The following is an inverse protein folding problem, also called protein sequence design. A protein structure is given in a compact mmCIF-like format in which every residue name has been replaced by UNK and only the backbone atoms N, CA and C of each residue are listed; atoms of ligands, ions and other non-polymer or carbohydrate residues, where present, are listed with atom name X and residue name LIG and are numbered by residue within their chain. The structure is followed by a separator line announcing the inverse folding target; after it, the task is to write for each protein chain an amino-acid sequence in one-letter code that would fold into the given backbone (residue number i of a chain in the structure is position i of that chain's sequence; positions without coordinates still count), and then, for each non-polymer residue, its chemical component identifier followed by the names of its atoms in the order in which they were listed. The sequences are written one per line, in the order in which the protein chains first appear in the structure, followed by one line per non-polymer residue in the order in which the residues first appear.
data_IF_782206305173
#
_entry.id   IF_782206305173
#
_cell.length_a   1.000
_cell.length_b   1.000
_cell.length_c   1.000
_cell.angle_alpha   90.00
_cell.angle_beta   90.00
_cell.angle_gamma   90.00
#
_symmetry.space_group_name_H-M   'P 1'
#
loop_
_entity.id
_entity.type
_entity.pdbx_description
1 polymer ?
#
# COMPACT_ATOMS: atom_id res chain seq x y z
N UNK A 1 -10.67 12.11 2.95
CA UNK A 1 -10.71 11.32 3.91
C UNK A 1 -8.79 11.65 4.44
N UNK A 2 -8.45 11.10 3.37
CA UNK A 2 -7.22 11.49 3.35
C UNK A 2 -6.50 11.95 2.35
N UNK A 3 -5.68 13.42 1.91
CA UNK A 3 -4.70 14.00 1.51
C UNK A 3 -3.59 14.35 2.21
N UNK A 4 -2.85 14.28 1.09
CA UNK A 4 -1.14 14.47 0.85
C UNK A 4 -0.82 15.30 0.00
N UNK A 5 -0.66 16.37 0.72
CA UNK A 5 0.02 17.87 -0.16
C UNK A 5 1.51 17.99 -0.45
N UNK A 6 2.09 18.14 -1.22
CA UNK A 6 3.38 18.23 -1.07
C UNK A 6 4.44 17.90 -0.22
N UNK A 7 4.20 16.28 0.34
CA UNK A 7 4.69 16.02 1.28
C UNK A 7 5.88 15.31 0.21
N UNK A 8 6.91 15.84 1.34
CA UNK A 8 8.47 15.65 1.07
C UNK A 8 9.22 14.53 2.40
N UNK A 9 9.58 13.59 2.48
CA UNK A 9 10.82 13.03 3.03
C UNK A 9 12.06 13.01 3.08
N UNK A 10 12.62 13.12 3.60
CA UNK A 10 14.08 13.35 3.84
C UNK A 10 14.70 12.61 4.62
N UNK A 11 15.95 11.98 4.35
CA UNK A 11 16.79 10.88 5.51
C UNK A 11 18.34 11.37 5.12
N UNK A 12 19.40 12.01 5.42
CA UNK A 12 20.28 12.70 5.57
C UNK A 12 20.84 13.28 4.45
N UNK A 13 19.78 14.50 4.52
CA UNK A 13 19.67 15.69 3.32
C UNK A 13 19.21 14.27 2.04
N UNK A 14 19.23 13.58 1.86
CA UNK A 14 18.40 12.99 0.12
C UNK A 14 17.07 12.81 0.49
N UNK A 15 16.52 13.25 -0.60
CA UNK A 15 15.20 13.48 -1.00
C UNK A 15 14.73 11.78 -1.22
N UNK A 16 13.58 11.05 -0.02
CA UNK A 16 13.53 10.21 -0.19
C UNK A 16 11.71 9.94 -0.99
N UNK A 17 11.13 10.81 -0.55
CA UNK A 17 9.68 10.78 -0.96
C UNK A 17 9.44 12.67 -1.67
N UNK A 18 8.86 12.83 -2.17
CA UNK A 18 8.46 14.07 -3.29
C UNK A 18 6.88 13.81 -4.04
N UNK A 19 5.96 13.43 -2.85
CA UNK A 19 4.44 13.57 -3.67
C UNK A 19 3.91 14.84 -3.45
N UNK A 20 3.89 15.39 -4.83
CA UNK A 20 2.90 16.79 -4.65
C UNK A 20 1.58 16.56 -4.07
N UNK A 21 0.48 15.49 -4.53
CA UNK A 21 -0.66 15.26 -4.43
C UNK A 21 -0.66 13.57 -4.58
N UNK A 22 -2.01 12.97 -3.20
CA UNK A 22 -2.18 12.24 -3.58
C UNK A 22 -3.75 11.96 -2.72
N UNK A 23 -4.64 11.49 -2.66
CA UNK A 23 -5.75 11.29 -2.31
C UNK A 23 -6.36 10.00 -2.27
N UNK A 24 -7.17 9.81 -1.30
CA UNK A 24 -7.74 8.75 -0.70
C UNK A 24 -9.20 8.86 -0.20
N UNK A 25 -10.50 8.57 -0.80
CA UNK A 25 -11.29 9.60 -0.61
C UNK A 25 -12.28 8.00 0.20
N UNK A 26 -13.78 8.56 1.32
CA UNK A 26 -13.75 7.09 2.06
C UNK A 26 -14.46 6.21 1.23
N UNK A 27 -14.30 5.22 1.67
CA UNK A 27 -14.44 3.66 1.03
C UNK A 27 -13.63 3.23 -0.10
N UNK A 28 -12.45 4.06 -0.38
CA UNK A 28 -12.07 3.66 -1.83
C UNK A 28 -10.54 2.84 -1.38
N UNK A 29 -10.37 2.11 -2.17
CA UNK A 29 -9.40 0.85 -2.00
C UNK A 29 -8.11 1.28 -3.01
N UNK A 30 -7.52 2.04 -2.64
CA UNK A 30 -6.07 3.00 -3.48
C UNK A 30 -5.27 1.77 -3.58
N UNK A 31 -4.11 1.91 -4.67
CA UNK A 31 -3.13 0.55 -4.54
C UNK A 31 -2.33 1.90 -4.75
N UNK A 32 -0.67 1.41 -3.78
CA UNK A 32 0.53 2.10 -4.32
C UNK A 32 1.23 1.33 -5.03
N UNK A 33 1.14 1.46 -6.37
CA UNK A 33 2.65 0.69 -7.34
C UNK A 33 3.52 1.28 -7.58
N UNK A 34 4.89 0.51 -7.47
CA UNK A 34 6.25 0.56 -8.22
C UNK A 34 7.16 -0.41 -7.90
N UNK A 35 8.61 -0.55 -8.23
CA UNK A 35 9.57 -0.72 -8.25
C UNK A 35 9.79 -1.08 -6.53
N UNK A 36 10.37 -2.28 -5.90
CA UNK A 36 11.26 -1.90 -4.56
C UNK A 36 11.97 -0.45 -5.03
N UNK A 37 12.29 0.43 -3.85
CA UNK A 37 13.02 1.34 -3.39
C UNK A 37 12.12 2.83 -3.79
N UNK A 38 10.41 2.03 -4.64
CA UNK A 38 10.38 3.63 -4.99
C UNK A 38 9.85 4.60 -4.02
N UNK A 39 9.43 4.47 -3.04
CA UNK A 39 9.33 4.84 -2.05
C UNK A 39 7.84 4.54 -0.88
N UNK A 40 7.45 3.23 -1.26
CA UNK A 40 6.07 3.15 -1.49
C UNK A 40 6.24 2.85 0.14
N UNK A 41 6.52 2.06 0.83
CA UNK A 41 6.46 1.46 2.39
C UNK A 41 6.68 2.92 3.14
N UNK A 42 7.67 4.04 2.57
CA UNK A 42 8.11 4.85 3.46
C UNK A 42 6.92 6.14 3.40
N UNK A 43 5.91 6.32 2.43
CA UNK A 43 5.06 6.92 2.19
C UNK A 43 3.79 6.26 3.30
N UNK A 44 3.83 4.81 3.02
CA UNK A 44 2.93 4.39 3.86
C UNK A 44 2.99 4.50 6.00
N UNK A 45 4.77 4.60 5.93
CA UNK A 45 4.93 5.07 7.29
C UNK A 45 4.95 6.32 7.64
N UNK A 46 4.92 7.42 6.32
CA UNK A 46 4.67 8.47 6.59
C UNK A 46 2.98 9.18 7.03
N UNK A 47 2.54 8.58 6.32
CA UNK A 47 0.84 8.70 6.68
C UNK A 47 0.67 8.18 8.17
N UNK A 48 0.79 7.05 8.48
CA UNK A 48 0.74 6.45 10.09
C UNK A 48 1.71 7.56 10.99
N UNK A 49 2.91 8.06 10.67
CA UNK A 49 3.49 8.86 11.49
C UNK A 49 4.36 7.42 12.42
N UNK A 50 5.09 6.77 11.24
CA UNK A 50 5.76 5.78 12.00
C UNK A 50 7.12 5.53 11.28
N UNK A 51 7.57 7.22 10.95
CA UNK A 51 8.83 7.03 9.88
C UNK A 51 10.52 7.08 11.37
N UNK A 52 11.65 6.80 11.00
CA UNK A 52 12.42 7.40 11.74
C UNK A 52 12.41 8.53 12.31
N UNK A 53 13.27 8.10 13.39
CA UNK A 53 13.38 9.66 14.05
C UNK A 53 14.59 10.94 12.99
N UNK A 54 15.35 10.48 12.27
CA UNK A 54 16.29 10.71 11.99
C UNK A 54 15.74 11.78 10.53
N UNK A 55 14.03 10.87 10.35
CA UNK A 55 13.79 11.47 9.02
C UNK A 55 13.15 12.65 9.23
N UNK A 56 13.29 13.86 8.36
CA UNK A 56 12.35 14.88 7.92
C UNK A 56 11.73 14.58 7.23
N UNK A 57 10.34 15.35 7.57
CA UNK A 57 8.88 15.86 6.97
C UNK A 57 8.49 17.05 6.95
N UNK A 58 7.81 17.26 5.70
CA UNK A 58 7.59 18.14 5.34
C UNK A 58 6.27 18.35 4.03
N UNK A 59 5.12 19.08 4.08
CA UNK A 59 4.18 19.39 3.68
C UNK A 59 2.85 19.02 4.22
N UNK A 60 1.76 18.33 3.85
CA UNK A 60 0.67 18.01 4.74
C UNK A 60 0.22 16.79 4.31
N UNK A 61 -0.26 16.01 5.53
CA UNK A 61 -0.94 14.86 5.55
C UNK A 61 -2.02 14.47 6.00
N UNK A 62 -3.17 15.54 5.32
CA UNK A 62 -4.39 15.89 6.30
C UNK A 62 -5.74 14.17 6.19
N UNK A 63 -5.54 13.75 7.74
CA UNK A 63 -6.72 12.95 7.96
C UNK A 63 -7.82 13.37 8.81
N UNK A 64 -9.36 13.04 7.64
CA UNK A 64 -10.43 13.46 8.61
C UNK A 64 -10.04 15.38 9.03
N UNK A 65 -9.59 16.00 8.64
CA UNK A 65 -9.80 17.04 8.59
C UNK A 65 -8.00 17.37 9.21
N UNK A 66 -7.36 16.61 10.03
CA UNK A 66 -6.12 17.00 10.60
C UNK A 66 -5.02 16.71 9.86
N UNK A 67 -4.11 17.73 10.07
CA UNK A 67 -2.93 17.54 9.53
C UNK A 67 -2.39 16.37 10.55
N UNK A 68 -1.72 15.32 10.34
CA UNK A 68 -1.05 14.55 11.13
C UNK A 68 0.30 15.19 11.12
N UNK A 69 0.98 15.61 10.73
CA UNK A 69 2.30 15.88 10.65
C UNK A 69 2.55 17.15 11.67
N UNK A 70 1.02 18.11 12.25
CA UNK A 70 1.08 18.96 13.29
C UNK A 70 0.97 17.93 14.89
N UNK A 71 0.91 16.76 14.94
CA UNK A 71 0.25 16.06 16.14
C UNK A 71 1.61 15.86 16.84
N UNK A 72 1.55 15.44 17.88
CA UNK A 72 2.82 14.85 18.66
C UNK A 72 2.61 13.64 18.55
N UNK A 73 3.58 12.77 19.05
CA UNK A 73 3.31 11.05 18.67
C UNK A 73 2.40 10.73 20.26
N UNK A 74 2.43 11.24 21.10
CA UNK A 74 0.71 11.16 22.05
C UNK A 74 -0.47 11.03 21.43
N UNK A 75 -0.42 12.22 20.03
CA UNK A 75 -1.13 12.22 19.27
C UNK A 75 -1.94 11.49 18.33
N UNK A 76 -0.76 11.26 17.73
CA UNK A 76 -0.78 10.09 16.78
C UNK A 76 -0.73 8.90 17.30
N UNK A 77 -0.51 8.33 18.39
CA UNK A 77 -1.24 7.24 19.46
C UNK A 77 -2.60 6.92 19.46
N UNK A 78 -3.34 8.16 19.86
CA UNK A 78 -4.56 7.60 19.87
C UNK A 78 -5.49 7.65 18.83
N UNK A 79 -4.70 8.16 17.25
CA UNK A 79 -4.70 7.75 15.88
C UNK A 79 -4.87 6.04 15.42
N UNK A 80 -3.22 6.29 15.76
CA UNK A 80 -3.12 4.90 15.29
C UNK A 80 -3.95 3.56 15.86
N UNK A 81 -3.94 2.36 15.18
CA UNK A 81 -5.49 1.41 16.16
C UNK A 81 -6.38 1.54 16.06
N UNK A 82 -6.94 3.16 16.55
CA UNK A 82 -8.54 3.47 16.34
C UNK A 82 -9.05 4.14 14.95
N UNK A 83 -8.47 5.06 14.48
CA UNK A 83 -9.17 5.07 12.83
C UNK A 83 -7.73 5.10 11.78
N UNK A 84 -6.53 4.80 12.04
CA UNK A 84 -5.73 4.33 11.09
C UNK A 84 -5.11 3.28 11.86
N UNK A 85 -5.78 1.49 10.79
CA UNK A 85 -4.77 0.99 11.11
C UNK A 85 -3.47 0.06 9.99
N UNK A 86 -2.77 -0.76 10.63
CA UNK A 86 -1.42 -0.53 9.40
C UNK A 86 -0.99 -2.02 9.54
N UNK A 87 -1.21 -3.07 8.62
CA UNK A 87 -0.65 -4.40 8.38
C UNK A 87 0.82 -4.53 7.54
N UNK A 88 1.30 -4.93 7.98
CA UNK A 88 3.01 -4.78 7.78
C UNK A 88 3.55 -5.63 7.43
N UNK A 89 4.82 -5.74 5.96
CA UNK A 89 4.99 -6.71 4.87
C UNK A 89 5.33 -7.97 5.91
N UNK A 90 6.02 -8.38 7.03
CA UNK A 90 6.18 -9.34 7.42
C UNK A 90 5.53 -9.83 9.10
N UNK A 91 4.56 -10.43 9.16
CA UNK A 91 3.53 -10.89 10.58
C UNK A 91 5.04 -11.49 11.08
N UNK A 92 5.83 -11.97 10.64
CA UNK A 92 7.07 -12.84 11.93
C UNK A 92 7.65 -12.17 12.15
N UNK A 93 7.65 -11.55 11.99
CA UNK A 93 8.33 -9.88 12.61
C UNK A 93 7.63 -8.97 13.49
N UNK A 94 6.38 -8.63 13.25
CA UNK A 94 5.56 -7.59 13.55
C UNK A 94 4.93 -8.13 14.86
N UNK A 95 4.43 -9.25 15.00
CA UNK A 95 3.92 -10.72 15.59
C UNK A 95 5.18 -10.44 17.13
N UNK A 96 4.70 -10.01 18.41
CA UNK A 96 5.07 -10.53 19.23
C UNK A 96 5.63 -11.81 20.13
N UNK A 97 6.52 -12.39 19.70
CA UNK A 97 7.28 -13.98 19.60
C UNK A 97 6.50 -14.17 21.15
N UNK A 98 6.63 -13.48 22.19
CA UNK A 98 6.78 -13.60 23.65
C UNK A 98 5.48 -13.64 24.11
N UNK A 99 4.31 -13.15 22.99
CA UNK A 99 3.52 -12.72 23.70
C UNK A 99 2.11 -13.54 22.92
N UNK A 100 0.88 -14.11 23.93
CA UNK A 100 0.19 -15.11 22.74
C UNK A 100 -0.89 -14.20 22.20
N UNK A 101 -1.49 -14.80 21.55
CA UNK A 101 -2.17 -14.31 20.01
C UNK A 101 -3.32 -13.69 20.64
N UNK A 102 -4.30 -14.00 21.59
CA UNK A 102 -5.14 -13.65 22.30
C UNK A 102 -4.82 -11.95 23.02
N UNK A 103 -3.74 -11.72 23.14
CA UNK A 103 -3.43 -10.82 24.18
C UNK A 103 -3.19 -9.65 23.17
N UNK A 104 -1.89 -9.95 22.20
CA UNK A 104 -2.03 -9.14 20.86
C UNK A 104 -3.04 -8.15 20.26
N UNK A 105 -4.43 -9.09 19.35
CA UNK A 105 -4.94 -8.73 19.07
C UNK A 105 -6.13 -8.24 19.83
N UNK A 106 -5.86 -7.86 21.51
CA UNK A 106 -6.80 -7.66 22.47
C UNK A 106 -6.00 -6.21 22.54
N UNK A 107 -4.57 -5.89 22.24
CA UNK A 107 -4.26 -4.80 22.56
C UNK A 107 -5.16 -3.48 21.74
N UNK A 108 -5.26 -3.13 21.31
CA UNK A 108 -5.96 -2.15 20.52
C UNK A 108 -7.92 -2.23 21.00
N UNK A 109 -8.32 -3.02 21.10
CA UNK A 109 -9.77 -3.15 21.47
C UNK A 109 -9.34 -2.39 23.14
N UNK A 110 -8.42 -2.73 23.81
CA UNK A 110 -8.54 -2.63 25.53
C UNK A 110 -7.78 -0.75 25.24
N UNK A 111 -6.88 -0.46 24.47
CA UNK A 111 -6.68 0.89 24.34
C UNK A 111 -7.91 1.65 23.53
N UNK A 112 -8.46 1.55 22.38
CA UNK A 112 -9.56 2.40 22.22
C UNK A 112 -10.87 2.17 21.89
N UNK A 113 -11.39 1.03 22.80
CA UNK A 113 -12.65 0.89 23.26
C UNK A 113 -13.03 0.73 24.82
N UNK A 114 -14.18 1.06 25.25
CA UNK A 114 -14.87 0.81 26.12
C UNK A 114 -14.88 -0.49 26.82
N UNK A 115 -14.49 -1.77 26.37
CA UNK A 115 -15.06 -3.17 26.45
C UNK A 115 -14.16 -3.32 27.46
N UNK A 116 -14.32 -4.28 28.54
CA UNK A 116 -13.60 -4.60 29.48
C UNK A 116 -14.06 -6.41 29.47
N UNK A 117 -12.95 -6.72 30.47
CA UNK A 117 -12.98 -8.57 30.95
C UNK A 117 -13.64 -9.18 29.80
N UNK A 118 -14.91 -10.36 30.21
CA UNK A 118 -14.94 -10.97 28.93
C UNK A 118 -15.40 -10.25 27.44
N UNK A 119 -15.92 -9.69 27.20
CA UNK A 119 -16.23 -8.57 26.43
C UNK A 119 -15.17 -7.72 25.48
N UNK A 120 -14.21 -7.63 25.92
CA UNK A 120 -12.70 -8.28 25.26
C UNK A 120 -12.54 -9.60 24.53
N UNK A 121 -12.24 -10.91 24.96
CA UNK A 121 -12.28 -11.94 24.91
C UNK A 121 -13.28 -12.10 23.72
N UNK A 122 -14.47 -11.83 23.64
CA UNK A 122 -15.48 -12.37 22.70
C UNK A 122 -15.36 -11.90 21.49
N UNK A 123 -15.11 -10.72 21.60
CA UNK A 123 -14.35 -9.31 20.39
C UNK A 123 -13.45 -9.99 19.61
N UNK A 124 -12.27 -10.59 20.57
CA UNK A 124 -11.36 -11.16 19.56
C UNK A 124 -11.34 -12.32 18.87
N UNK A 125 -12.37 -13.24 19.91
CA UNK A 125 -13.24 -14.51 19.09
C UNK A 125 -13.90 -13.78 18.01
N UNK A 126 -14.64 -12.88 18.05
CA UNK A 126 -15.30 -12.55 16.40
C UNK A 126 -14.44 -11.74 15.74
N UNK A 127 -13.42 -11.05 16.08
CA UNK A 127 -12.39 -10.93 15.28
C UNK A 127 -11.67 -11.87 14.40
N UNK A 128 -11.10 -13.15 14.91
CA UNK A 128 -10.70 -14.20 14.58
C UNK A 128 -11.37 -14.93 13.63
N UNK A 129 -12.80 -15.23 14.04
CA UNK A 129 -13.49 -15.68 13.05
C UNK A 129 -13.67 -14.74 12.09
N UNK A 130 -13.70 -13.51 11.72
CA UNK A 130 -14.14 -12.58 10.48
C UNK A 130 -12.52 -12.81 9.81
N UNK A 131 -11.66 -13.04 10.22
CA UNK A 131 -10.53 -12.97 9.43
C UNK A 131 -10.37 -14.64 8.87
N UNK A 132 -11.11 -15.74 9.12
CA UNK A 132 -11.41 -16.99 8.70
C UNK A 132 -10.28 -18.05 9.16
N UNK A 133 -10.04 -17.52 10.93
CA UNK A 133 -9.25 -18.15 11.44
C UNK A 133 -10.04 -19.99 12.53
N UNK A 134 -9.42 -20.72 11.67
CA UNK A 134 -10.32 -21.80 12.53
C UNK A 134 -10.23 -21.73 14.09
N UNK A 135 -11.71 -22.62 14.89
CA UNK A 135 -11.11 -23.17 15.84
C UNK A 135 -10.26 -21.42 16.88
N UNK A 136 -10.92 -20.18 16.91
CA UNK A 136 -10.06 -19.13 17.70
C UNK A 136 -9.82 -19.12 18.47
N UNK A 137 -11.06 -19.71 19.45
CA UNK A 137 -10.65 -19.82 20.95
C UNK A 137 -9.44 -20.82 21.42
N UNK A 138 -9.23 -21.78 20.67
CA UNK A 138 -7.59 -22.45 21.03
C UNK A 138 -6.56 -21.53 20.82
N UNK A 139 -6.70 -20.84 19.09
CA UNK A 139 -5.82 -19.90 19.09
C UNK A 139 -5.38 -18.68 20.34
N UNK A 140 -6.53 -18.31 21.21
CA UNK A 140 -6.09 -17.28 21.81
C UNK A 140 -4.66 -17.45 22.62
N UNK A 141 -4.70 -18.98 23.02
CA UNK A 141 -3.42 -19.26 24.20
C UNK A 141 -2.61 -19.65 23.15
N UNK A 142 -2.22 -19.55 21.68
CA UNK A 142 -1.35 -19.72 21.15
C UNK A 142 0.03 -18.50 20.93
N UNK A 143 0.93 -18.86 20.81
CA UNK A 143 1.98 -18.10 20.27
C UNK A 143 2.26 -17.46 19.03
N UNK A 144 2.93 -16.71 18.58
CA UNK A 144 2.80 -16.62 16.77
C UNK A 144 4.05 -17.86 16.43
N UNK A 145 4.88 -18.25 16.54
CA UNK A 145 6.10 -20.17 16.06
C UNK A 145 5.05 -20.84 16.09
N UNK A 146 3.63 -20.78 16.74
CA UNK A 146 2.73 -21.63 16.61
C UNK A 146 1.56 -21.99 15.73
N UNK A 147 2.24 -21.03 14.79
CA UNK A 147 1.00 -20.57 13.65
C UNK A 147 1.38 -20.93 12.26
N UNK A 148 0.85 -21.23 11.10
CA UNK A 148 1.66 -21.11 9.95
C UNK A 148 1.56 -19.29 9.64
N UNK A 149 2.65 -19.02 8.49
CA UNK A 149 2.62 -17.78 7.91
C UNK A 149 1.29 -17.30 7.61
N UNK A 150 0.35 -17.84 6.78
CA UNK A 150 -0.99 -17.34 6.36
C UNK A 150 -1.99 -17.31 7.51
N UNK A 151 -1.47 -18.04 8.64
CA UNK A 151 -2.62 -17.54 10.21
C UNK A 151 -1.95 -16.37 10.49
N UNK A 152 -0.62 -16.03 10.78
CA UNK A 152 -0.07 -14.98 11.07
C UNK A 152 -0.91 -13.71 10.48
N UNK A 153 -0.41 -13.86 9.37
CA UNK A 153 -0.97 -12.77 8.51
C UNK A 153 -2.15 -12.38 8.88
N UNK A 154 -3.11 -13.73 9.22
CA UNK A 154 -4.72 -13.32 9.16
C UNK A 154 -4.94 -12.72 10.80
N UNK A 155 -3.91 -13.05 11.90
CA UNK A 155 -3.88 -12.54 12.97
C UNK A 155 -3.78 -10.89 13.02
N UNK A 156 -2.46 -10.81 12.29
CA UNK A 156 -2.02 -9.32 11.94
C UNK A 156 -3.32 -8.35 11.36
N UNK A 157 -3.78 -8.47 10.52
CA UNK A 157 -4.92 -8.14 9.63
C UNK A 157 -6.10 -7.77 11.11
N UNK A 158 -6.53 -9.11 11.98
CA UNK A 158 -7.39 -9.25 12.58
C UNK A 158 -7.00 -7.89 13.92
N UNK A 159 -5.61 -7.75 14.18
CA UNK A 159 -5.13 -6.58 15.15
C UNK A 159 -5.28 -5.76 14.47
N UNK A 160 -4.90 -5.46 13.35
CA UNK A 160 -5.22 -3.66 12.76
C UNK A 160 -6.73 -3.32 12.35
N UNK A 161 -7.88 -4.20 12.64
CA UNK A 161 -8.83 -3.76 12.43
C UNK A 161 -9.76 -3.49 13.74
N UNK A 162 -8.85 -3.93 14.73
CA UNK A 162 -9.55 -4.26 16.03
C UNK A 162 -10.51 -3.91 16.68
N UNK A 163 -9.86 -2.23 16.51
CA UNK A 163 -10.52 -1.03 16.98
C UNK A 163 -11.73 -0.17 15.93
N UNK A 164 -12.17 -0.73 14.82
CA UNK A 164 -12.81 -0.92 13.73
C UNK A 164 -12.16 0.66 12.69
N UNK A 165 -10.95 0.81 12.26
CA UNK A 165 -10.34 2.03 11.69
C UNK A 165 -11.05 2.18 10.76
N UNK A 166 -11.23 3.88 10.15
CA UNK A 166 -11.37 4.15 8.64
C UNK A 166 -10.71 4.10 7.46
N UNK A 167 -8.91 4.01 7.77
CA UNK A 167 -8.26 3.75 7.07
C UNK A 167 -7.51 1.95 7.27
N UNK A 168 -7.52 0.78 6.44
CA UNK A 168 -6.30 -0.09 6.48
C UNK A 168 -5.24 0.52 5.59
N UNK A 169 -3.76 0.61 6.23
CA UNK A 169 -2.97 0.57 5.47
C UNK A 169 -2.02 -0.86 5.40
N UNK A 170 -2.22 -1.60 4.35
CA UNK A 170 -1.69 -2.46 4.19
C UNK A 170 -0.24 -3.15 3.31
N UNK A 171 0.75 -2.97 3.82
CA UNK A 171 2.40 -2.57 3.23
C UNK A 171 2.57 -4.01 2.91
N UNK A 172 2.24 -4.33 1.40
CA UNK A 172 2.85 -5.62 0.90
C UNK A 172 2.21 -7.04 1.61
N UNK A 173 1.00 -6.84 1.73
CA UNK A 173 0.49 -7.80 2.72
C UNK A 173 0.36 -9.11 2.51
N UNK A 174 0.96 -9.65 1.05
CA UNK A 174 0.96 -10.99 0.81
C UNK A 174 2.29 -11.42 0.21
N UNK A 175 3.42 -10.42 0.56
CA UNK A 175 4.72 -11.53 0.37
C UNK A 175 5.15 -12.53 1.43
N UNK A 176 5.64 -13.11 0.47
CA UNK A 176 6.16 -14.63 1.00
C UNK A 176 5.17 -15.76 1.50
N UNK A 177 3.90 -15.71 0.75
CA UNK A 177 2.70 -16.28 1.22
C UNK A 177 2.69 -17.16 -0.34
N UNK A 178 2.44 -18.47 -0.01
CA UNK A 178 1.80 -19.13 -1.61
C UNK A 178 0.83 -18.47 -2.02
N UNK A 179 0.68 -18.64 -3.29
CA UNK A 179 -0.35 -18.21 -4.45
C UNK A 179 -1.20 -18.45 -3.83
N UNK A 180 -2.04 -19.65 -3.13
CA UNK A 180 -3.48 -19.80 -2.85
C UNK A 180 -3.62 -19.02 -1.23
N UNK A 181 -2.70 -18.93 -0.29
CA UNK A 181 -3.04 -18.18 0.62
C UNK A 181 -2.74 -16.81 0.10
N UNK A 182 -2.32 -16.18 -1.06
CA UNK A 182 -2.40 -14.96 -1.54
C UNK A 182 -3.46 -14.41 -1.71
N UNK A 183 -4.28 -15.30 -2.60
CA UNK A 183 -5.60 -15.11 -3.03
C UNK A 183 -6.71 -15.19 -1.88
N UNK A 184 -6.46 -15.64 -1.01
CA UNK A 184 -7.27 -15.61 0.39
C UNK A 184 -7.45 -14.53 1.15
N UNK A 185 -5.78 -13.88 1.56
CA UNK A 185 -5.66 -12.76 1.98
C UNK A 185 -6.17 -11.48 1.16
N UNK A 186 -6.02 -11.25 -0.14
CA UNK A 186 -6.47 -10.53 -0.98
C UNK A 186 -7.84 -10.30 -0.87
N UNK A 187 -8.98 -11.36 -1.04
CA UNK A 187 -10.03 -11.66 -1.48
C UNK A 187 -11.28 -11.44 0.54
N UNK A 188 -10.12 -11.98 1.62
CA UNK A 188 -10.29 -10.67 2.86
C UNK A 188 -10.79 -9.85 3.28
N UNK A 189 -9.32 -9.05 2.44
CA UNK A 189 -8.95 -7.43 2.81
C UNK A 189 -10.04 -7.03 2.03
N UNK A 190 -10.82 -7.38 0.68
CA UNK A 190 -11.54 -6.74 -0.17
C UNK A 190 -12.99 -6.82 0.74
N UNK A 191 -13.11 -7.99 1.16
CA UNK A 191 -14.49 -8.41 2.20
C UNK A 191 -14.03 -7.15 2.69
N UNK A 192 -13.24 -7.26 4.19
CA UNK A 192 -13.45 -6.45 4.67
C UNK A 192 -13.46 -4.69 5.08
N UNK A 193 -12.79 -4.48 4.07
CA UNK A 193 -13.07 -3.07 3.46
C UNK A 193 -14.27 -2.86 2.91
N UNK A 194 -15.30 -3.75 2.16
CA UNK A 194 -16.44 -3.37 1.87
C UNK A 194 -17.64 -3.43 3.27
N UNK A 195 -17.52 -4.22 3.61
CA UNK A 195 -18.33 -4.52 4.79
C UNK A 195 -18.27 -3.62 6.04
N UNK A 196 -16.97 -2.92 5.81
CA UNK A 196 -16.89 -1.92 6.79
C UNK A 196 -16.69 -0.59 6.23
N UNK A 197 -16.99 -0.45 5.09
CA UNK A 197 -16.90 0.94 4.38
C UNK A 197 -15.75 1.61 4.93
N UNK A 198 -14.66 0.66 4.84
CA UNK A 198 -13.22 0.81 5.39
C UNK A 198 -11.97 1.10 4.45
N UNK A 199 -11.69 2.38 3.91
CA UNK A 199 -10.82 2.69 2.96
C UNK A 199 -9.57 1.69 3.12
N UNK A 200 -8.76 1.30 2.07
CA UNK A 200 -7.77 0.50 2.21
C UNK A 200 -6.67 1.37 1.23
N UNK A 201 -5.62 1.75 1.84
CA UNK A 201 -3.89 1.89 0.73
C UNK A 201 -3.49 0.76 1.11
N UNK A 202 -3.38 -0.23 -0.15
CA UNK A 202 -2.93 -1.43 -0.54
C UNK A 202 -1.49 -0.62 -1.23
N UNK A 203 -0.50 -1.55 -0.96
CA UNK A 203 1.17 -1.01 -0.87
C UNK A 203 1.23 -2.24 -1.61
N UNK A 204 1.59 -2.53 -3.03
CA UNK A 204 2.09 -3.38 -3.64
C UNK A 204 3.40 -3.53 -4.99
N UNK A 205 4.58 -4.14 -5.08
CA UNK A 205 4.95 -4.02 -6.41
C UNK A 205 4.60 -4.71 -7.55
N UNK A 206 3.52 -5.39 -7.43
CA UNK A 206 2.90 -6.28 -8.06
C UNK A 206 1.35 -5.73 -8.88
N UNK A 207 1.28 -4.96 -10.05
CA UNK A 207 0.55 -4.16 -10.74
C UNK A 207 -0.95 -5.59 -11.02
N UNK A 208 -0.52 -6.47 -10.94
CA UNK A 208 -1.72 -7.53 -11.47
C UNK A 208 -2.45 -7.50 -10.13
N UNK A 209 -2.20 -7.89 -8.87
CA UNK A 209 -2.54 -7.98 -8.10
C UNK A 209 -3.18 -6.66 -7.27
N UNK A 210 -3.13 -5.54 -7.63
CA UNK A 210 -3.26 -4.17 -6.86
C UNK A 210 -4.47 -4.24 -8.00
N UNK A 211 -4.71 -4.53 -9.40
CA UNK A 211 -5.80 -4.59 -10.26
C UNK A 211 -7.13 -5.33 -9.73
N UNK A 212 -6.83 -6.45 -8.98
CA UNK A 212 -7.73 -7.50 -8.17
C UNK A 212 -8.12 -6.96 -7.12
N UNK A 213 -7.46 -6.22 -5.96
CA UNK A 213 -7.88 -5.37 -4.75
C UNK A 213 -8.78 -4.11 -5.13
N UNK A 214 -8.23 -3.56 -5.80
CA UNK A 214 -8.29 -2.15 -5.73
C UNK A 214 -9.42 -0.89 -6.91
N UNK A 215 -9.54 -0.33 -6.84
CA UNK A 215 -10.31 0.51 -7.37
C UNK A 215 -9.90 1.95 -8.17
N UNK A 216 -8.68 1.82 -7.26
CA UNK A 216 -8.01 3.64 -7.46
C UNK A 216 -6.58 3.14 -7.61
N UNK A 217 -5.20 3.37 -8.52
CA UNK A 217 -3.97 3.35 -8.28
C UNK A 217 -3.58 4.42 -8.63
N UNK A 218 -2.39 4.56 -7.30
CA UNK A 218 -0.99 5.49 -7.46
C UNK A 218 -0.33 5.21 -8.14
N UNK A 219 0.82 5.12 -9.57
CA UNK A 219 1.86 4.65 -9.50
C UNK A 219 3.25 5.62 -9.06
N UNK A 220 3.90 5.31 -8.39
CA UNK A 220 5.10 5.81 -7.25
C UNK A 220 6.90 5.27 -8.32
N UNK A 221 7.97 6.37 -8.52
CA UNK A 221 8.61 6.05 -8.98
C UNK A 221 10.17 6.78 -8.45
N UNK A 222 10.50 6.82 -7.87
CA UNK A 222 12.12 7.77 -7.37
C UNK A 222 11.10 8.47 -6.39
N UNK A 223 10.07 7.97 -5.44
CA UNK A 223 9.72 9.41 -4.53
C UNK A 223 8.44 9.47 -5.30
N UNK A 224 7.76 9.74 -6.39
CA UNK A 224 6.94 10.80 -7.05
C UNK A 224 5.79 9.73 -7.63
N UNK A 225 4.71 10.43 -7.08
CA UNK A 225 4.03 9.80 -8.01
C UNK A 225 3.54 10.20 -9.58
N UNK A 226 3.98 9.18 -10.20
CA UNK A 226 4.33 9.77 -11.75
C UNK A 226 2.82 9.90 -12.43
N UNK A 227 1.97 8.65 -12.11
CA UNK A 227 0.60 8.40 -12.74
C UNK A 227 -0.62 8.08 -11.44
N UNK A 228 -1.56 8.40 -11.83
CA UNK A 228 -3.13 8.23 -10.60
C UNK A 228 -3.82 8.43 -11.33
N UNK A 229 -5.06 7.78 -10.91
CA UNK A 229 -6.58 7.51 -11.49
C UNK A 229 -7.38 6.11 -11.26
N UNK A 230 -8.26 5.95 -11.95
CA UNK A 230 -8.57 4.74 -11.80
C UNK A 230 -8.08 3.53 -12.61
N UNK A 231 -8.88 2.94 -11.71
CA UNK A 231 -7.56 1.00 -12.14
C UNK A 231 -7.65 0.79 -13.19
N UNK A 232 -9.41 0.48 -14.25
CA UNK A 232 -8.98 0.83 -15.38
C UNK A 232 -8.67 1.52 -16.43
N UNK A 233 -8.83 2.67 -16.15
CA UNK A 233 -8.12 3.46 -17.02
C UNK A 233 -6.96 3.48 -16.59
N UNK A 234 -5.92 3.45 -16.25
CA UNK A 234 -4.20 2.99 -15.68
C UNK A 234 -4.04 1.67 -16.67
N UNK A 235 -4.39 0.76 -16.74
CA UNK A 235 -4.16 -0.02 -17.19
C UNK A 235 -4.73 -0.48 -18.61
N UNK A 236 -5.64 -0.02 -19.35
CA UNK A 236 -5.94 0.41 -20.65
C UNK A 236 -5.30 1.23 -21.40
N UNK A 237 -5.53 2.49 -20.56
CA UNK A 237 -4.66 3.90 -21.03
C UNK A 237 -3.87 4.49 -20.61
N UNK A 238 -2.21 3.80 -19.82
CA UNK A 238 -1.60 4.04 -19.24
C UNK A 238 -0.84 5.85 -20.21
N UNK A 239 -0.54 6.60 -19.29
CA UNK A 239 -0.26 7.98 -20.01
C UNK A 239 1.68 7.92 -19.60
N UNK A 240 2.10 7.51 -18.62
CA UNK A 240 3.26 7.45 -17.69
C UNK A 240 4.20 6.74 -18.65
N UNK A 241 5.39 7.07 -19.14
CA UNK A 241 5.89 5.44 -20.14
C UNK A 241 6.49 4.52 -18.84
N UNK A 242 6.97 4.70 -17.84
CA UNK A 242 7.25 3.73 -16.94
C UNK A 242 6.04 2.74 -15.91
N UNK A 243 5.01 3.39 -16.45
CA UNK A 243 3.55 2.74 -15.59
C UNK A 243 2.96 1.46 -17.00
N UNK A 244 3.27 2.29 -18.44
CA UNK A 244 3.28 1.35 -19.46
C UNK A 244 4.31 0.38 -19.43
N UNK A 245 5.69 0.44 -19.12
CA UNK A 245 7.23 -0.30 -19.21
C UNK A 245 6.65 -1.16 -17.98
N UNK A 246 5.53 -1.20 -16.62
CA UNK A 246 5.06 -2.54 -15.52
C UNK A 246 4.57 -3.15 -16.36
N UNK A 247 3.17 -2.51 -16.69
CA UNK A 247 2.08 -3.48 -17.41
C UNK A 247 2.88 -4.29 -18.51
N UNK A 248 3.60 -4.01 -19.48
CA UNK A 248 4.69 -4.77 -20.53
C UNK A 248 5.59 -5.53 -20.17
N UNK A 249 5.85 -5.29 -18.48
CA UNK A 249 6.82 -6.03 -17.79
C UNK A 249 5.89 -7.04 -16.98
N UNK A 250 4.81 -6.90 -16.60
CA UNK A 250 3.81 -7.92 -16.21
C UNK A 250 2.70 -8.37 -17.25
N UNK A 251 2.61 -9.88 -17.31
CA UNK A 251 2.16 -10.61 -18.15
C UNK A 251 0.78 -10.51 -17.57
N UNK A 252 0.21 -9.80 -16.69
CA UNK A 252 -1.19 -10.42 -16.35
C UNK A 252 -1.27 -11.49 -15.60
N UNK A 253 -2.58 -11.56 -15.02
CA UNK A 253 -3.31 -13.27 -15.04
C UNK A 253 -3.78 -13.49 -16.33
N UNK A 254 -3.76 -14.41 -17.27
CA UNK A 254 -4.58 -14.76 -18.25
C UNK A 254 -6.21 -14.75 -17.67
N UNK A 255 -6.68 -14.28 -18.54
CA UNK A 255 -8.24 -13.55 -18.34
C UNK A 255 -9.09 -14.62 -18.27
N UNK A 256 -8.74 -16.08 -18.93
CA UNK A 256 -8.88 -17.29 -19.78
C UNK A 256 -7.98 -18.12 -19.08
N UNK A 257 -8.08 -19.30 -18.81
CA UNK A 257 -7.47 -20.61 -18.97
C UNK A 257 -6.14 -21.14 -19.70
N UNK A 258 -6.17 -20.25 -20.28
CA UNK A 258 -4.83 -19.95 -21.95
C UNK A 258 -4.15 -19.53 -21.48
N UNK A 259 -3.20 -20.52 -20.79
CA UNK A 259 -1.93 -20.50 -20.90
C UNK A 259 -1.18 -20.40 -21.79
N UNK A 260 -1.23 -21.08 -22.74
CA UNK A 260 -0.54 -20.79 -24.46
C UNK A 260 -0.54 -19.80 -24.71
N UNK A 261 -1.23 -18.98 -24.68
CA UNK A 261 -0.99 -17.28 -25.02
C UNK A 261 -0.06 -16.62 -24.53
N UNK A 262 1.19 -17.42 -23.69
CA UNK A 262 2.51 -17.06 -23.04
C UNK A 262 3.36 -17.77 -23.26
N UNK A 263 2.70 -19.18 -23.72
CA UNK A 263 4.28 -19.77 -24.49
C UNK A 263 5.43 -19.13 -25.84
N UNK A 264 6.18 -19.17 -25.19
CA UNK A 264 6.87 -18.18 -26.20
C UNK A 264 6.89 -16.35 -26.47
N UNK A 265 6.33 -16.09 -25.50
CA UNK A 265 6.42 -14.44 -25.99
C UNK A 265 7.24 -13.96 -24.73
N UNK A 266 8.77 -13.72 -25.16
CA UNK A 266 9.92 -12.56 -24.84
C UNK A 266 9.14 -11.70 -23.68
N UNK A 267 9.08 -11.51 -22.29
CA UNK A 267 8.90 -11.00 -21.55
C UNK A 267 9.39 -9.56 -21.83
N UNK A 268 8.99 -8.01 -21.75
CA UNK A 268 9.32 -7.34 -22.13
C UNK A 268 10.04 -6.78 -20.62
N UNK A 269 11.36 -6.48 -20.37
CA UNK A 269 11.97 -6.00 -19.23
C UNK A 269 12.10 -4.15 -19.33
N UNK A 270 12.11 -4.18 -18.03
CA UNK A 270 12.16 -2.18 -17.95
C UNK A 270 13.81 -2.02 -17.76
N UNK A 271 14.35 -1.54 -19.00
CA UNK A 271 15.49 -1.28 -18.73
C UNK A 271 16.49 -0.73 -17.76
N UNK A 272 17.70 -1.40 -17.21
CA UNK A 272 18.76 -0.91 -15.95
C UNK A 272 17.82 -1.40 -14.43
N UNK A 273 18.57 -0.83 -13.78
CA UNK A 273 17.72 -0.67 -12.16
C UNK A 273 17.42 0.51 -11.90
N UNK A 274 16.44 0.42 -10.45
CA UNK A 274 16.20 1.96 -9.94
C UNK A 274 17.49 2.62 -9.59
N UNK A 275 17.39 3.77 -9.69
CA UNK A 275 18.83 4.65 -9.17
C UNK A 275 18.86 4.50 -7.55
N UNK A 276 19.92 4.52 -6.64
CA UNK A 276 19.78 4.84 -5.60
C UNK A 276 19.42 5.91 -5.13
N UNK A 277 19.14 6.44 -3.70
CA UNK A 277 18.57 7.34 -2.81
C UNK A 277 19.80 8.55 -3.59
N UNK A 278 19.51 9.80 -3.52
CA UNK A 278 20.04 10.31 -4.33
C UNK A 278 20.88 10.25 -5.50
N UNK A 279 20.98 9.79 -6.42
CA UNK A 279 21.20 9.43 -7.34
C UNK A 279 20.11 9.86 -8.40
N UNK A 280 19.29 9.76 -8.30
CA UNK A 280 18.10 10.22 -9.67
C UNK A 280 18.17 11.18 -9.89
N UNK A 281 18.09 11.01 -11.66
CA UNK A 281 18.05 12.49 -12.16
C UNK A 281 17.39 13.44 -12.07
N UNK A 282 17.72 14.71 -12.24
CA UNK A 282 16.60 16.17 -12.39
C UNK A 282 15.64 15.92 -13.48
N UNK A 283 15.00 16.37 -13.21
CA UNK A 283 13.48 16.53 -13.94
C UNK A 283 12.58 14.99 -14.03
N UNK A 284 12.39 15.15 -14.70
CA UNK A 284 11.69 13.35 -14.97
C UNK A 284 12.52 12.41 -14.28
N UNK A 285 12.20 11.47 -13.30
CA UNK A 285 13.14 10.64 -13.07
C UNK A 285 13.32 9.45 -13.41
N UNK A 286 12.64 9.25 -14.65
CA UNK A 286 13.07 7.66 -14.93
C UNK A 286 13.63 7.85 -16.25
N UNK A 287 13.68 9.12 -16.95
CA UNK A 287 13.98 9.35 -18.13
C UNK A 287 16.02 8.38 -18.34
N UNK A 288 16.53 8.38 -17.48
CA UNK A 288 17.45 7.34 -17.74
C UNK A 288 17.21 6.01 -18.60
N UNK A 289 15.74 5.60 -18.25
CA UNK A 289 15.33 3.82 -18.08
C UNK A 289 14.10 4.11 -19.23
N UNK A 290 13.88 5.19 -19.93
CA UNK A 290 12.44 5.59 -20.46
C UNK A 290 13.54 5.70 -22.21
N UNK A 291 12.93 4.73 -22.35
CA UNK A 291 13.32 4.82 -24.13
C UNK A 291 13.09 5.88 -25.31
N UNK A 292 11.87 6.83 -24.88
CA UNK A 292 11.17 7.96 -25.54
C UNK A 292 11.57 9.25 -24.48
N UNK A 293 12.86 8.93 -23.90
CA UNK A 293 13.44 10.41 -23.42
C UNK A 293 14.05 11.49 -24.56
N UNK A 294 13.67 12.64 -23.98
CA UNK A 294 14.20 13.43 -24.93
C UNK A 294 14.53 15.15 -23.89
N UNK A 295 15.55 15.70 -24.64
CA UNK A 295 15.89 16.76 -23.40
C UNK A 295 15.03 17.84 -22.93
N UNK A 296 13.30 17.67 -22.83
CA UNK A 296 12.61 18.52 -22.31
C UNK A 296 12.30 17.29 -21.07
N UNK A 297 12.73 15.83 -20.95
CA UNK A 297 12.83 15.17 -19.58
C UNK A 297 14.28 15.83 -18.66
N UNK A 298 14.41 16.35 -19.21
CA UNK A 298 15.83 17.33 -17.85
C UNK A 298 15.20 18.16 -17.06
N UNK A 299 13.08 18.90 -17.44
CA UNK A 299 12.92 19.66 -16.75
C UNK A 299 11.62 18.46 -15.85
N UNK A 300 10.93 18.97 -15.14
CA UNK A 300 10.09 18.29 -14.44
C UNK A 300 8.74 18.03 -15.28
N UNK A 301 8.41 17.31 -15.40
CA UNK A 301 7.16 17.12 -16.28
C UNK A 301 5.98 18.20 -15.40
N UNK A 302 4.95 18.25 -16.13
CA UNK A 302 3.95 19.42 -15.46
C UNK A 302 2.94 18.22 -15.27
N UNK A 303 1.70 18.47 -14.45
CA UNK A 303 0.64 17.57 -14.07
C UNK A 303 -0.01 18.00 -15.73
N UNK A 304 -0.69 16.29 -16.00
CA UNK A 304 -1.10 16.63 -17.37
C UNK A 304 -2.62 15.59 -17.08
N UNK A 305 -3.71 15.84 -17.55
CA UNK A 305 -5.22 15.04 -17.25
C UNK A 305 -5.29 14.29 -17.99
N UNK A 306 -5.42 12.72 -18.37
CA UNK A 306 -5.66 12.07 -19.45
C UNK A 306 -7.58 12.38 -19.37
N UNK A 307 -8.15 12.26 -18.10
CA UNK A 307 -9.52 12.49 -17.62
C UNK A 307 -9.50 13.14 -16.03
N UNK A 308 -11.08 13.83 -15.77
CA UNK A 308 -11.00 14.45 -14.60
C UNK A 308 -10.44 13.15 -13.31
N UNK A 309 -10.18 11.88 -13.33
CA UNK A 309 -9.69 11.43 -12.43
C UNK A 309 -8.70 10.67 -12.74
N UNK A 310 -7.80 10.85 -13.94
CA UNK A 310 -6.49 10.12 -14.36
C UNK A 310 -5.69 11.47 -14.61
N UNK A 311 -4.38 11.33 -13.35
CA UNK A 311 -3.47 12.61 -13.63
C UNK A 311 -2.12 11.73 -14.18
N UNK A 312 -0.70 12.26 -14.64
CA UNK A 312 0.11 12.01 -14.67
C UNK A 312 1.00 13.01 -14.98
N UNK A 313 2.60 12.72 -15.07
CA UNK A 313 3.98 13.26 -15.19
C UNK A 313 4.67 12.94 -16.21
N UNK A 314 4.35 13.29 -17.58
CA UNK A 314 5.08 13.04 -19.12
C UNK A 314 5.03 13.66 -19.75
N UNK A 315 6.40 14.15 -20.30
CA UNK A 315 5.89 14.84 -21.48
C UNK A 315 6.33 14.53 -22.79
N UNK A 316 6.01 12.77 -22.88
CA UNK A 316 5.91 11.89 -23.72
C UNK A 316 4.80 10.90 -23.59
N UNK A 317 3.53 11.46 -23.69
CA UNK A 317 2.47 10.33 -23.23
C UNK A 317 2.43 8.97 -23.33
N UNK A 318 2.35 7.56 -23.29
CA UNK A 318 1.74 6.53 -24.25
C UNK A 318 0.90 6.89 -24.76
N UNK A 319 0.70 6.57 -25.73
CA UNK A 319 -0.41 5.75 -26.78
C UNK A 319 -1.23 4.26 -26.18
N UNK A 320 -2.22 4.20 -25.30
CA UNK A 320 -2.87 3.41 -25.04
C UNK A 320 -2.56 1.95 -26.00
N UNK A 321 -2.22 1.23 -24.92
CA UNK A 321 -2.18 0.15 -26.04
C UNK A 321 -3.36 -0.24 -27.14
N UNK A 322 -3.70 -0.56 -28.36
CA UNK A 322 -4.28 -0.63 -29.46
C UNK A 322 -4.70 -2.07 -29.75
#
# INVERSE_FOLDING_TARGET
MLQLQNLRVTIDDQEIINIAQLDIRPGTRLGLVGESGSGKTMTAKAIAGLLPDETKVSGSVMFAGQNLLDLSDRELAKLRGRRIGFVFQDPARSLNPMMRIGKQVSEAIRLHTDLKGKAVTDKVIELLHQVQLPEPETLLRRYPHQLSGGQQQRVMIAAAIAADPDLLIADEPTTALDVTVQEEILRLLISLSEQRNMSLLFVSHDLGVVQFVCNQVAVIYGGNIVEAGDIDSIINRPQHRYTAALLAANPGMPKDDNFSAFIGRRLQTITGSVPAVGKFPSGCRFRNRCQHASDKCQSIPPVSTASPDHRYLCWHPAQGFS
#
